data_IF_656249033262
#
_entry.id   IF_656249033262
#
_cell.length_a   1.000
_cell.length_b   1.000
_cell.length_c   1.000
_cell.angle_alpha   90.00
_cell.angle_beta   90.00
_cell.angle_gamma   90.00
#
_symmetry.space_group_name_H-M   'P 1'
#
loop_
_entity.id
_entity.type
_entity.pdbx_description
1 polymer ?
#
# COMPACT_ATOMS: atom_id res chain seq x y z
N UNK A 1 -13.82 -51.34 22.80
CA UNK A 1 -12.55 -50.87 22.57
C UNK A 1 -12.00 -50.43 21.30
N UNK A 2 -11.39 -49.77 21.86
CA UNK A 2 -10.30 -48.90 20.55
C UNK A 2 -9.50 -49.77 20.17
N UNK A 3 -8.60 -49.40 19.35
CA UNK A 3 -7.64 -48.96 19.06
C UNK A 3 -7.42 -48.02 17.75
N UNK A 4 -6.70 -46.80 18.28
CA UNK A 4 -5.86 -46.09 17.20
C UNK A 4 -4.40 -45.63 18.38
N UNK A 5 -3.21 -46.69 18.02
CA UNK A 5 -2.13 -45.32 17.93
C UNK A 5 -1.38 -45.91 16.93
N UNK A 6 -1.15 -44.85 15.60
CA UNK A 6 0.38 -44.87 14.74
C UNK A 6 0.69 -43.52 15.29
N UNK A 7 1.10 -42.62 16.10
CA UNK A 7 1.90 -41.80 16.17
C UNK A 7 2.80 -41.50 15.35
N UNK A 8 2.00 -40.36 14.45
CA UNK A 8 3.47 -39.52 13.99
C UNK A 8 4.10 -38.40 14.84
N UNK A 9 5.52 -38.75 15.12
CA UNK A 9 5.94 -37.58 15.42
C UNK A 9 5.73 -36.34 14.68
N UNK A 10 5.51 -35.06 16.03
CA UNK A 10 5.42 -33.91 14.87
C UNK A 10 7.31 -33.88 14.68
N UNK A 11 7.24 -32.78 13.42
CA UNK A 11 8.45 -32.76 13.19
C UNK A 11 9.27 -31.86 13.84
N UNK A 12 10.33 -31.67 14.17
CA UNK A 12 10.94 -30.97 15.23
C UNK A 12 11.45 -29.71 15.02
N UNK A 13 11.12 -28.62 15.90
CA UNK A 13 10.97 -27.64 16.00
C UNK A 13 12.44 -27.68 15.74
N UNK A 14 13.28 -26.96 14.42
CA UNK A 14 14.78 -26.62 14.20
C UNK A 14 14.27 -25.01 14.76
N UNK A 15 14.93 -24.60 16.24
CA UNK A 15 14.92 -24.01 16.65
C UNK A 15 16.19 -22.91 16.28
N UNK A 16 15.40 -21.88 15.14
CA UNK A 16 17.24 -21.02 14.85
C UNK A 16 17.05 -20.49 15.79
N UNK A 17 18.50 -21.08 16.99
CA UNK A 17 18.92 -19.88 18.01
C UNK A 17 19.10 -18.78 17.22
N UNK A 18 19.21 -18.03 18.41
CA UNK A 18 19.52 -15.93 18.81
C UNK A 18 21.36 -16.25 17.87
N UNK A 19 21.88 -16.13 16.62
CA UNK A 19 22.66 -15.22 16.54
C UNK A 19 23.22 -14.33 17.01
N UNK A 20 23.30 -14.13 18.61
CA UNK A 20 23.90 -12.71 18.73
C UNK A 20 25.31 -13.08 18.16
N UNK A 21 25.40 -11.72 17.71
CA UNK A 21 27.03 -11.21 16.81
C UNK A 21 27.92 -11.29 18.19
N UNK A 22 29.44 -11.90 18.31
CA UNK A 22 29.81 -12.00 18.75
C UNK A 22 30.73 -10.45 19.43
N UNK A 23 31.11 -10.30 19.90
CA UNK A 23 32.21 -8.89 20.74
C UNK A 23 33.65 -9.15 20.30
N UNK A 24 34.12 -8.47 20.02
CA UNK A 24 35.97 -8.34 19.88
C UNK A 24 36.18 -8.31 18.25
N UNK A 25 37.11 -7.47 18.10
CA UNK A 25 38.22 -7.05 18.68
C UNK A 25 38.85 -5.91 17.95
N UNK A 26 39.55 -4.93 18.33
CA UNK A 26 39.92 -3.43 18.11
C UNK A 26 40.97 -3.72 16.92
N UNK A 27 41.65 -3.32 16.03
CA UNK A 27 42.86 -3.63 15.36
C UNK A 27 42.66 -1.92 14.21
N UNK A 28 43.24 -0.71 14.91
CA UNK A 28 43.88 0.15 14.45
C UNK A 28 44.87 -0.58 13.91
N UNK A 29 45.53 0.36 12.84
CA UNK A 29 46.62 -0.01 11.64
C UNK A 29 46.29 0.58 10.13
N UNK A 30 46.67 1.73 9.60
CA UNK A 30 48.23 1.93 10.40
C UNK A 30 47.91 3.05 8.26
N UNK A 31 47.76 4.67 8.85
CA UNK A 31 49.47 5.25 9.15
C UNK A 31 50.15 4.75 7.51
N UNK A 32 50.57 5.68 6.80
CA UNK A 32 51.60 5.95 6.19
C UNK A 32 51.83 7.60 5.23
N UNK A 33 51.91 8.59 5.89
CA UNK A 33 53.60 8.82 5.66
C UNK A 33 53.85 9.35 4.52
N UNK A 34 54.44 10.46 4.74
CA UNK A 34 55.18 11.36 4.10
C UNK A 34 56.03 12.58 4.59
N UNK A 35 56.95 12.67 4.96
CA UNK A 35 58.26 13.50 5.85
C UNK A 35 58.12 14.71 6.32
N UNK A 36 58.63 14.75 7.65
CA UNK A 36 59.60 15.53 8.28
C UNK A 36 61.26 15.58 7.75
N UNK A 37 61.36 17.17 6.81
CA UNK A 37 62.59 17.36 6.61
C UNK A 37 63.11 18.51 7.47
N UNK A 38 64.06 18.47 7.73
CA UNK A 38 64.94 19.68 9.16
C UNK A 38 65.20 20.74 8.48
N UNK A 39 64.89 22.14 9.64
CA UNK A 39 65.60 23.04 9.61
C UNK A 39 66.12 23.64 11.10
N UNK A 40 67.60 23.42 10.98
CA UNK A 40 67.97 23.96 12.45
C UNK A 40 67.87 25.14 12.75
N UNK A 41 68.37 25.34 14.28
CA UNK A 41 69.23 27.02 14.65
C UNK A 41 68.32 27.58 15.73
N UNK A 42 68.12 28.10 16.74
CA UNK A 42 69.24 28.50 18.10
C UNK A 42 68.96 28.21 19.22
N UNK A 43 69.61 27.93 19.91
CA UNK A 43 69.32 27.85 21.35
C UNK A 43 69.09 29.51 22.10
N UNK A 44 68.26 30.10 22.20
CA UNK A 44 68.43 31.38 22.85
C UNK A 44 68.53 30.80 24.34
N UNK A 45 70.10 31.59 24.15
CA UNK A 45 70.94 31.99 26.39
C UNK A 45 69.81 32.28 26.81
N UNK A 46 69.37 31.98 28.18
CA UNK A 46 68.62 32.17 28.82
C UNK A 46 69.55 33.21 29.99
N UNK A 47 68.89 34.79 29.36
CA UNK A 47 69.68 35.83 30.68
C UNK A 47 68.49 35.91 31.11
N UNK A 48 68.74 36.44 32.72
CA UNK A 48 67.28 36.62 33.85
C UNK A 48 67.14 37.97 33.49
N UNK A 49 65.86 37.96 33.24
CA UNK A 49 65.41 39.67 33.31
C UNK A 49 65.92 40.47 34.74
N UNK A 50 66.59 41.21 34.51
CA UNK A 50 66.65 41.86 35.49
C UNK A 50 66.00 42.51 36.14
N UNK A 51 65.26 42.65 37.80
CA UNK A 51 64.36 43.12 38.40
C UNK A 51 63.63 43.91 37.58
N UNK A 52 62.13 43.91 37.49
CA UNK A 52 61.10 45.04 37.48
C UNK A 52 61.33 46.30 38.54
N UNK A 53 61.64 47.47 37.19
CA UNK A 53 61.72 49.07 37.78
C UNK A 53 60.33 49.34 38.49
N UNK A 54 59.96 49.22 39.87
CA UNK A 54 58.83 49.92 40.29
C UNK A 54 58.90 51.30 39.51
N UNK A 55 58.37 52.04 38.83
CA UNK A 55 57.75 52.92 38.96
C UNK A 55 57.16 53.68 40.11
N UNK A 56 57.74 54.24 40.91
CA UNK A 56 57.34 54.87 42.28
C UNK A 56 57.17 56.51 41.74
N UNK A 57 55.60 56.63 41.63
CA UNK A 57 54.84 58.36 41.65
C UNK A 57 53.58 58.02 41.45
N UNK A 58 52.97 57.08 42.24
CA UNK A 58 51.64 57.91 43.12
C UNK A 58 50.62 58.37 41.82
N UNK A 59 50.34 57.74 41.14
CA UNK A 59 49.19 57.49 40.51
C UNK A 59 48.44 56.62 40.61
N UNK A 60 46.99 57.38 41.59
CA UNK A 60 46.46 56.34 42.02
C UNK A 60 45.54 55.52 41.04
N UNK A 61 46.10 53.88 41.59
CA UNK A 61 45.56 53.29 40.72
C UNK A 61 43.81 53.03 40.97
N UNK A 62 43.31 53.60 40.31
CA UNK A 62 41.49 53.97 40.49
C UNK A 62 41.17 52.08 40.43
N UNK A 63 40.96 51.72 41.35
CA UNK A 63 40.35 50.72 41.84
C UNK A 63 38.79 50.78 41.10
N UNK A 64 38.07 51.23 40.93
CA UNK A 64 36.59 51.91 39.46
C UNK A 64 37.09 51.51 38.40
N UNK A 65 38.24 51.67 37.69
CA UNK A 65 38.65 51.68 36.35
C UNK A 65 39.24 49.91 36.24
N UNK A 66 39.96 49.68 37.32
CA UNK A 66 39.76 47.73 37.38
C UNK A 66 38.67 47.11 37.19
N UNK A 67 37.82 47.47 38.18
CA UNK A 67 36.10 47.12 38.10
C UNK A 67 35.59 47.37 36.88
N UNK A 68 35.84 48.66 36.24
CA UNK A 68 35.06 48.48 34.91
C UNK A 68 35.79 47.97 33.77
N UNK A 69 36.88 47.44 33.78
CA UNK A 69 38.11 46.77 33.38
C UNK A 69 37.46 45.42 33.55
N UNK A 70 37.49 44.86 34.55
CA UNK A 70 36.99 43.60 34.55
C UNK A 70 35.48 43.29 34.20
N UNK A 71 34.62 43.75 34.47
CA UNK A 71 33.15 43.82 34.10
C UNK A 71 32.87 43.90 33.01
N UNK A 72 33.87 44.66 32.03
CA UNK A 72 33.75 44.47 30.41
C UNK A 72 34.59 43.32 30.01
N UNK A 73 35.66 42.79 30.74
CA UNK A 73 36.32 41.70 30.14
C UNK A 73 35.01 40.52 30.25
N UNK A 74 34.38 40.56 31.58
CA UNK A 74 33.15 39.59 31.47
C UNK A 74 31.93 39.61 30.77
N UNK A 75 31.75 41.05 30.33
CA UNK A 75 30.79 40.72 29.04
C UNK A 75 31.11 40.20 27.98
N UNK A 76 32.49 40.81 27.64
CA UNK A 76 33.05 40.35 25.98
C UNK A 76 33.14 38.82 26.35
N UNK A 77 33.45 38.64 27.05
CA UNK A 77 33.47 36.74 26.86
C UNK A 77 32.64 36.33 27.43
N UNK A 78 31.49 36.66 28.12
CA UNK A 78 29.68 36.42 28.11
C UNK A 78 29.25 36.58 26.48
N UNK A 79 29.35 37.64 25.80
CA UNK A 79 29.27 37.70 24.31
C UNK A 79 29.35 36.71 23.30
N UNK A 80 31.08 36.30 23.58
CA UNK A 80 31.30 35.52 23.05
C UNK A 80 30.90 33.95 23.73
N UNK A 81 31.26 33.76 24.56
CA UNK A 81 30.17 32.35 25.11
C UNK A 81 28.90 32.44 23.85
N UNK A 82 28.15 32.92 24.03
CA UNK A 82 26.38 33.19 23.97
C UNK A 82 26.71 32.77 21.68
N UNK A 83 27.70 33.91 21.62
CA UNK A 83 27.95 33.61 20.13
C UNK A 83 28.49 32.04 19.37
N UNK A 84 29.50 31.60 20.39
CA UNK A 84 29.95 30.28 20.38
C UNK A 84 28.76 29.29 20.29
N UNK A 85 28.03 29.49 21.92
CA UNK A 85 27.07 28.70 21.53
C UNK A 85 26.05 28.56 20.24
N UNK A 86 25.31 29.59 20.26
CA UNK A 86 24.59 30.15 18.66
C UNK A 86 25.23 29.18 17.47
N UNK A 87 26.44 29.51 17.14
CA UNK A 87 27.44 29.02 16.12
C UNK A 87 27.59 27.71 16.29
N UNK A 88 27.86 27.09 17.23
CA UNK A 88 28.13 25.36 17.62
C UNK A 88 26.79 24.93 17.15
N UNK A 89 25.35 25.08 17.67
CA UNK A 89 24.40 24.94 17.51
C UNK A 89 23.65 25.14 16.00
N UNK A 90 23.70 26.01 15.45
CA UNK A 90 23.17 25.94 14.35
C UNK A 90 24.38 25.76 13.24
N UNK A 91 25.92 24.99 13.70
CA UNK A 91 26.18 23.87 12.98
C UNK A 91 25.83 22.36 12.69
N UNK A 92 25.45 22.36 13.47
CA UNK A 92 24.98 20.93 14.59
C UNK A 92 23.74 20.94 13.58
N UNK A 93 22.71 21.86 13.50
CA UNK A 93 21.50 21.86 12.83
C UNK A 93 21.59 21.63 11.58
N UNK A 94 22.76 21.96 10.64
CA UNK A 94 23.04 22.36 9.27
C UNK A 94 23.21 20.72 9.17
N UNK A 95 24.23 20.72 9.85
CA UNK A 95 25.23 19.10 9.71
C UNK A 95 23.37 17.78 9.53
N UNK A 96 22.83 18.18 10.70
CA UNK A 96 21.89 17.43 11.50
C UNK A 96 20.30 17.59 9.74
N UNK A 97 20.27 18.27 9.25
CA UNK A 97 19.40 18.48 8.20
C UNK A 97 20.20 17.91 6.63
N UNK A 98 21.36 18.34 6.78
CA UNK A 98 22.06 17.69 5.18
C UNK A 98 22.07 16.20 5.61
N UNK A 99 22.19 15.86 6.92
CA UNK A 99 22.50 14.14 6.75
C UNK A 99 20.54 14.05 6.54
N UNK A 100 19.74 14.20 7.37
CA UNK A 100 18.39 13.77 6.68
C UNK A 100 17.60 14.06 5.33
N UNK A 101 18.29 14.90 4.70
CA UNK A 101 17.89 15.34 3.62
C UNK A 101 18.83 14.21 2.82
N UNK A 102 19.96 13.71 2.92
CA UNK A 102 20.62 12.55 2.26
C UNK A 102 19.76 11.33 2.61
N UNK A 103 19.27 11.15 3.57
CA UNK A 103 19.02 9.76 3.93
C UNK A 103 17.33 9.54 3.46
N UNK A 104 16.67 11.07 3.22
CA UNK A 104 15.76 11.12 2.54
C UNK A 104 15.29 10.81 1.17
N UNK A 105 16.86 11.41 0.68
CA UNK A 105 17.06 11.15 -0.74
C UNK A 105 17.10 9.35 -0.97
N UNK A 106 18.18 9.22 -0.56
CA UNK A 106 18.19 7.84 -0.33
C UNK A 106 17.07 6.45 -0.09
N UNK A 107 16.12 7.32 0.49
CA UNK A 107 14.68 6.83 0.63
C UNK A 107 13.91 6.82 -0.73
N UNK A 108 13.69 8.12 -1.08
CA UNK A 108 13.16 8.17 -2.32
C UNK A 108 13.67 7.34 -3.14
N UNK A 109 14.92 7.40 -3.43
CA UNK A 109 15.88 6.43 -4.59
C UNK A 109 15.32 5.23 -4.26
N UNK A 110 15.17 4.14 -3.00
CA UNK A 110 14.87 3.13 -2.84
C UNK A 110 13.17 2.82 -3.57
N UNK A 111 12.41 4.20 -2.80
CA UNK A 111 11.13 4.30 -3.54
C UNK A 111 11.01 4.08 -5.30
N UNK A 112 11.47 4.88 -5.57
CA UNK A 112 11.64 5.00 -7.17
C UNK A 112 12.20 3.57 -7.17
N UNK A 113 13.39 3.05 -7.25
CA UNK A 113 13.63 1.62 -7.62
C UNK A 113 12.67 0.92 -7.43
N UNK A 114 11.79 0.68 -6.37
CA UNK A 114 10.58 -0.58 -6.36
C UNK A 114 9.66 0.08 -7.50
N UNK A 115 8.96 1.21 -7.24
CA UNK A 115 7.95 1.53 -8.14
C UNK A 115 8.89 1.17 -10.07
N UNK A 116 9.76 1.49 -10.50
CA UNK A 116 10.25 0.61 -11.50
C UNK A 116 10.07 -0.44 -11.69
N UNK A 117 10.76 -1.32 -10.62
CA UNK A 117 10.47 -2.91 -10.41
C UNK A 117 9.26 -3.27 -10.46
N UNK A 118 8.27 -3.03 -9.74
CA UNK A 118 7.16 -3.19 -10.00
C UNK A 118 6.01 -2.84 -10.94
N UNK A 119 6.60 -1.96 -11.68
CA UNK A 119 6.17 -1.71 -13.02
C UNK A 119 6.28 -2.49 -14.35
N UNK A 120 8.06 -2.58 -14.44
CA UNK A 120 8.49 -3.58 -15.16
C UNK A 120 8.01 -5.31 -14.93
N UNK A 121 7.68 -5.51 -13.63
CA UNK A 121 7.07 -6.73 -13.23
C UNK A 121 5.54 -6.81 -13.74
N UNK A 122 4.74 -5.82 -13.81
CA UNK A 122 3.47 -5.62 -14.17
C UNK A 122 3.63 -5.67 -15.86
N UNK A 123 4.34 -4.50 -16.69
CA UNK A 123 4.43 -4.64 -17.97
C UNK A 123 4.80 -6.06 -18.31
N UNK A 124 5.86 -6.90 -17.96
CA UNK A 124 6.28 -8.69 -18.38
C UNK A 124 4.93 -9.80 -17.84
N UNK A 125 3.63 -9.17 -16.85
CA UNK A 125 2.84 -9.80 -16.54
C UNK A 125 2.12 -9.09 -17.91
N UNK A 126 1.31 -8.35 -18.04
CA UNK A 126 0.54 -7.41 -18.59
C UNK A 126 0.92 -8.33 -20.30
N UNK A 127 2.62 -8.19 -20.71
CA UNK A 127 2.45 -8.84 -21.94
C UNK A 127 2.02 -10.16 -21.62
N UNK A 128 2.32 -10.89 -20.91
CA UNK A 128 1.81 -12.19 -21.44
C UNK A 128 1.31 -12.90 -21.13
N UNK A 129 -0.05 -12.18 -20.26
CA UNK A 129 -1.95 -11.98 -20.57
C UNK A 129 -2.13 -11.19 -21.68
N UNK A 130 -1.90 -10.65 -22.51
CA UNK A 130 -1.89 -9.92 -23.54
C UNK A 130 -1.62 -10.93 -24.78
N UNK A 131 -0.41 -11.93 -24.80
CA UNK A 131 -0.17 -12.93 -25.51
C UNK A 131 -1.09 -13.68 -25.55
N UNK A 132 -0.95 -14.08 -23.99
CA UNK A 132 -2.08 -15.53 -24.09
C UNK A 132 -3.35 -14.90 -24.75
N UNK A 133 -4.42 -13.67 -24.28
CA UNK A 133 -5.50 -13.07 -24.89
C UNK A 133 -5.17 -13.09 -26.44
N UNK A 134 -4.33 -12.60 -27.03
CA UNK A 134 -4.28 -12.72 -28.41
C UNK A 134 -4.17 -14.15 -29.05
N UNK A 135 -4.07 -15.00 -28.60
CA UNK A 135 -3.87 -16.41 -28.77
C UNK A 135 -5.31 -16.91 -28.53
N UNK A 136 -5.74 -16.91 -27.16
CA UNK A 136 -7.38 -17.11 -26.63
C UNK A 136 -8.25 -16.59 -27.97
N UNK A 137 -8.01 -15.28 -28.49
CA UNK A 137 -8.64 -14.67 -29.83
C UNK A 137 -8.74 -15.30 -30.86
N UNK A 138 -7.54 -15.75 -31.11
CA UNK A 138 -7.17 -16.40 -32.54
C UNK A 138 -7.80 -17.66 -32.51
N UNK A 139 -7.62 -18.66 -31.20
CA UNK A 139 -8.12 -19.65 -30.83
C UNK A 139 -9.60 -20.12 -31.13
N UNK A 140 -10.01 -19.17 -30.36
CA UNK A 140 -11.93 -18.67 -30.20
C UNK A 140 -12.59 -18.07 -31.55
N UNK A 141 -11.90 -16.72 -32.65
CA UNK A 141 -12.21 -16.58 -33.81
C UNK A 141 -11.89 -18.27 -35.00
N UNK A 142 -10.56 -18.80 -34.85
CA UNK A 142 -10.91 -20.22 -35.70
C UNK A 142 -12.11 -21.42 -35.02
N UNK A 143 -11.56 -20.83 -33.79
CA UNK A 143 -13.44 -21.95 -33.47
C UNK A 143 -15.24 -21.47 -33.94
N UNK A 144 -14.76 -20.06 -33.83
CA UNK A 144 -16.08 -19.52 -34.28
C UNK A 144 -16.18 -19.89 -35.94
N UNK A 145 -15.36 -19.58 -36.36
CA UNK A 145 -15.22 -20.38 -38.24
C UNK A 145 -15.28 -21.50 -38.61
N UNK A 146 -14.36 -22.37 -37.87
CA UNK A 146 -15.02 -23.74 -38.07
C UNK A 146 -16.28 -24.15 -37.99
N UNK A 147 -16.59 -23.59 -36.80
CA UNK A 147 -18.08 -23.81 -35.66
C UNK A 147 -19.19 -23.07 -36.65
N UNK A 148 -18.92 -22.15 -37.44
CA UNK A 148 -19.60 -20.93 -38.67
C UNK A 148 -19.60 -22.21 -39.88
N UNK A 149 -18.44 -22.91 -39.86
CA UNK A 149 -18.63 -23.45 -40.98
C UNK A 149 -18.95 -25.28 -41.35
N UNK A 150 -19.35 -25.91 -39.83
CA UNK A 150 -19.60 -26.77 -39.49
C UNK A 150 -20.65 -26.76 -39.24
N UNK A 151 -21.46 -25.32 -39.17
CA UNK A 151 -23.02 -25.03 -38.61
C UNK A 151 -23.53 -24.77 -39.84
N UNK A 152 -23.15 -24.30 -41.00
CA UNK A 152 -22.89 -23.93 -42.48
C UNK A 152 -23.84 -25.39 -43.11
N UNK A 153 -22.72 -26.24 -43.04
CA UNK A 153 -22.42 -27.27 -43.74
C UNK A 153 -23.41 -28.25 -42.99
N UNK A 154 -23.27 -28.38 -41.75
CA UNK A 154 -25.40 -29.12 -41.36
C UNK A 154 -26.34 -28.55 -40.96
N UNK A 155 -26.22 -27.37 -41.24
CA UNK A 155 -27.89 -26.69 -41.62
C UNK A 155 -28.38 -27.11 -43.02
N UNK A 156 -27.23 -27.27 -43.89
CA UNK A 156 -27.77 -27.73 -44.77
C UNK A 156 -28.14 -29.18 -45.25
N UNK A 157 -27.79 -30.21 -44.64
CA UNK A 157 -28.61 -31.40 -44.33
C UNK A 157 -28.90 -31.86 -43.27
N UNK A 158 -29.95 -31.45 -42.21
CA UNK A 158 -30.34 -31.32 -41.25
C UNK A 158 -30.78 -30.62 -39.70
N UNK A 159 -32.07 -30.49 -40.53
CA UNK A 159 -32.83 -29.18 -39.29
C UNK A 159 -33.55 -30.33 -38.09
N UNK A 160 -32.91 -30.02 -37.17
CA UNK A 160 -33.29 -30.65 -35.98
C UNK A 160 -32.28 -30.56 -34.89
N UNK A 161 -31.22 -31.18 -34.64
CA UNK A 161 -29.80 -31.07 -33.92
C UNK A 161 -29.42 -29.65 -33.46
N UNK A 162 -29.40 -28.43 -34.20
CA UNK A 162 -28.86 -27.96 -34.35
C UNK A 162 -29.10 -26.72 -33.09
N UNK A 163 -29.85 -26.62 -32.29
CA UNK A 163 -30.17 -26.15 -31.36
C UNK A 163 -29.91 -26.15 -30.19
N UNK A 164 -29.55 -27.75 -29.57
CA UNK A 164 -28.70 -28.18 -28.52
C UNK A 164 -27.41 -27.86 -28.57
N UNK A 165 -26.63 -27.96 -29.49
CA UNK A 165 -25.23 -27.18 -29.60
C UNK A 165 -25.60 -25.18 -29.33
N UNK A 166 -26.04 -25.08 -29.93
CA UNK A 166 -26.35 -23.05 -30.14
C UNK A 166 -26.57 -23.17 -28.39
N UNK A 167 -27.21 -24.10 -27.59
CA UNK A 167 -27.89 -23.36 -26.78
C UNK A 167 -26.58 -23.43 -25.75
N UNK A 168 -25.44 -24.96 -25.65
CA UNK A 168 -24.48 -24.92 -25.27
C UNK A 168 -23.71 -23.82 -25.29
N UNK A 169 -23.15 -23.29 -26.26
CA UNK A 169 -21.86 -22.40 -26.46
C UNK A 169 -22.42 -21.29 -25.83
N UNK A 170 -23.76 -20.51 -26.23
CA UNK A 170 -24.09 -19.39 -25.62
C UNK A 170 -24.02 -19.62 -24.16
N UNK A 171 -24.23 -20.18 -23.38
CA UNK A 171 -23.91 -20.44 -21.83
C UNK A 171 -22.26 -20.51 -21.32
N UNK A 172 -21.35 -20.28 -22.19
CA UNK A 172 -19.95 -20.66 -22.20
C UNK A 172 -19.05 -19.56 -22.62
N UNK A 173 -19.63 -18.62 -23.03
CA UNK A 173 -18.59 -17.24 -23.90
C UNK A 173 -18.87 -16.15 -23.47
N UNK A 174 -18.00 -15.24 -22.77
CA UNK A 174 -18.59 -13.67 -23.02
C UNK A 174 -19.22 -13.04 -22.15
N UNK A 175 -20.51 -14.06 -21.32
CA UNK A 175 -20.89 -13.27 -20.48
C UNK A 175 -21.14 -13.78 -19.22
N UNK A 176 -20.49 -12.64 -18.26
CA UNK A 176 -20.31 -13.17 -17.04
C UNK A 176 -21.04 -13.50 -16.12
N UNK A 177 -20.85 -14.61 -15.53
CA UNK A 177 -21.84 -15.38 -15.03
C UNK A 177 -23.16 -14.84 -13.83
N UNK A 178 -24.28 -15.02 -13.89
CA UNK A 178 -25.18 -14.13 -12.80
C UNK A 178 -24.45 -14.74 -11.13
N UNK A 179 -23.71 -15.38 -11.49
CA UNK A 179 -22.95 -16.21 -10.15
C UNK A 179 -21.76 -15.22 -9.78
N UNK A 180 -20.82 -14.89 -10.53
CA UNK A 180 -19.63 -13.99 -10.88
C UNK A 180 -20.50 -12.65 -10.83
N UNK A 181 -21.38 -12.04 -11.12
CA UNK A 181 -21.69 -10.89 -11.42
C UNK A 181 -21.99 -10.51 -9.87
N UNK A 182 -23.07 -11.32 -9.32
CA UNK A 182 -23.49 -11.57 -7.27
C UNK A 182 -22.59 -11.26 -6.87
N UNK A 183 -21.34 -12.22 -7.13
CA UNK A 183 -20.15 -12.37 -6.28
C UNK A 183 -19.62 -10.74 -6.54
N UNK A 184 -19.11 -10.30 -7.56
CA UNK A 184 -18.81 -9.17 -7.75
C UNK A 184 -19.12 -7.94 -7.09
N UNK A 185 -20.59 -7.58 -7.00
CA UNK A 185 -21.41 -6.84 -6.47
C UNK A 185 -21.40 -6.98 -5.02
N UNK A 186 -21.52 -7.99 -4.45
CA UNK A 186 -21.05 -8.59 -2.92
C UNK A 186 -19.80 -8.07 -2.31
N UNK A 187 -18.77 -8.31 -3.00
CA UNK A 187 -16.91 -7.76 -3.07
C UNK A 187 -17.57 -6.70 -2.94
N UNK A 188 -17.72 -5.97 -4.13
CA UNK A 188 -17.80 -4.59 -3.96
C UNK A 188 -18.12 -3.54 -2.83
N UNK A 189 -20.02 -3.94 -2.21
CA UNK A 189 -20.50 -3.68 -1.12
C UNK A 189 -19.56 -4.03 0.05
N UNK A 190 -18.76 -4.87 0.26
CA UNK A 190 -18.11 -5.20 1.81
C UNK A 190 -17.30 -4.36 1.68
N UNK A 191 -17.19 -3.63 2.71
CA UNK A 191 -16.30 -3.02 3.36
C UNK A 191 -15.77 -3.66 3.96
N UNK A 192 -14.02 -3.90 4.01
CA UNK A 192 -12.91 -3.92 4.71
C UNK A 192 -13.01 -3.85 6.56
N UNK A 193 -12.59 -4.64 7.35
CA UNK A 193 -13.02 -4.16 8.60
C UNK A 193 -11.39 -3.97 8.92
N UNK A 194 -11.12 -2.93 9.69
CA UNK A 194 -9.93 -2.52 10.44
C UNK A 194 -10.17 -2.43 12.07
N UNK A 195 -10.10 -3.45 13.02
CA UNK A 195 -10.60 -3.15 14.57
C UNK A 195 -9.26 -3.12 15.14
N UNK A 196 -8.10 -3.67 14.51
CA UNK A 196 -7.08 -4.31 15.81
C UNK A 196 -6.15 -2.88 16.01
N UNK A 197 -6.77 -1.68 15.77
CA UNK A 197 -5.95 -0.41 16.22
C UNK A 197 -6.85 0.54 17.22
N UNK A 198 -8.10 0.06 17.28
CA UNK A 198 -8.92 1.11 17.59
C UNK A 198 -9.20 1.21 19.18
N UNK A 199 -9.48 2.26 19.60
CA UNK A 199 -9.48 2.24 21.01
C UNK A 199 -11.33 2.25 21.59
N UNK A 200 -11.77 1.87 22.69
CA UNK A 200 -12.75 1.15 22.95
C UNK A 200 -13.58 2.14 22.58
N UNK A 201 -13.74 3.78 22.95
CA UNK A 201 -14.74 4.59 22.40
C UNK A 201 -15.22 4.31 20.81
N UNK A 202 -14.16 4.34 19.96
CA UNK A 202 -14.31 4.25 18.76
C UNK A 202 -14.94 2.94 18.21
N UNK A 203 -14.77 1.80 18.89
CA UNK A 203 -15.35 0.55 18.52
C UNK A 203 -16.96 0.25 19.26
N UNK A 204 -17.27 1.32 19.79
CA UNK A 204 -18.49 1.48 20.48
C UNK A 204 -19.29 1.97 19.23
N UNK A 205 -18.98 2.94 18.71
CA UNK A 205 -19.33 3.64 17.33
C UNK A 205 -19.64 2.88 16.23
N UNK A 206 -18.24 2.14 15.99
CA UNK A 206 -18.50 1.30 14.65
C UNK A 206 -18.92 0.17 15.19
N UNK A 207 -19.65 -0.39 16.26
CA UNK A 207 -20.77 -1.41 16.82
C UNK A 207 -22.15 -0.66 16.27
N UNK A 208 -22.16 0.59 16.70
CA UNK A 208 -23.51 1.21 16.09
C UNK A 208 -23.45 1.89 14.50
N UNK A 209 -22.92 2.03 13.92
CA UNK A 209 -22.72 2.45 12.38
C UNK A 209 -23.08 0.67 12.05
N UNK A 210 -22.37 -0.22 12.23
CA UNK A 210 -22.68 -1.84 12.00
C UNK A 210 -24.22 -2.27 12.05
N UNK A 211 -24.67 -1.79 13.61
CA UNK A 211 -26.13 -2.23 13.77
C UNK A 211 -27.02 -1.31 12.68
N UNK A 212 -27.01 0.13 12.77
CA UNK A 212 -27.87 0.66 11.90
C UNK A 212 -27.83 0.31 10.46
N UNK A 213 -26.27 0.22 9.93
CA UNK A 213 -26.40 -0.62 8.54
C UNK A 213 -26.86 -1.70 8.21
N UNK A 214 -26.80 -2.61 9.57
CA UNK A 214 -27.79 -3.98 9.33
C UNK A 214 -29.34 -3.73 9.58
N UNK A 215 -29.71 -3.10 10.13
CA UNK A 215 -31.31 -2.56 10.11
C UNK A 215 -31.81 -1.90 8.43
N UNK A 216 -30.92 -1.02 8.31
CA UNK A 216 -30.99 -0.69 6.28
C UNK A 216 -31.17 -2.33 5.91
N UNK A 217 -30.46 -2.81 5.56
CA UNK A 217 -30.59 -3.77 4.66
C UNK A 217 -31.39 -4.99 5.08
N UNK A 218 -32.29 -4.87 6.62
CA UNK A 218 -33.09 -5.78 6.46
C UNK A 218 -34.54 -5.33 6.22
N UNK A 219 -34.64 -3.79 6.51
CA UNK A 219 -35.38 -2.83 5.92
C UNK A 219 -35.74 -3.22 4.24
N UNK A 220 -35.00 -2.75 3.55
CA UNK A 220 -34.70 -3.16 2.14
C UNK A 220 -34.64 -4.20 2.21
N UNK A 221 -34.44 -5.66 2.25
CA UNK A 221 -35.09 -6.78 2.19
C UNK A 221 -36.41 -7.33 2.54
N UNK A 222 -37.12 -6.32 3.36
CA UNK A 222 -38.53 -6.45 3.50
C UNK A 222 -39.09 -5.94 2.25
N UNK A 223 -39.31 -4.71 2.42
CA UNK A 223 -39.44 -3.81 1.05
C UNK A 223 -39.47 -4.45 -0.38
N UNK A 224 -38.91 -5.31 -0.68
CA UNK A 224 -38.10 -6.23 -1.59
C UNK A 224 -38.98 -7.50 -1.73
N UNK A 225 -39.34 -8.39 -0.39
CA UNK A 225 -40.26 -9.63 -0.49
C UNK A 225 -41.76 -9.07 -0.76
N UNK A 226 -42.17 -8.01 0.12
CA UNK A 226 -43.78 -7.34 0.14
C UNK A 226 -43.59 -7.48 -1.79
N UNK A 227 -43.26 -6.26 -2.54
CA UNK A 227 -43.18 -5.75 -3.58
C UNK A 227 -42.94 -7.21 -4.47
N UNK A 228 -42.22 -8.21 -3.99
CA UNK A 228 -41.76 -9.82 -4.66
C UNK A 228 -43.54 -10.59 -4.59
N UNK A 229 -44.19 -10.48 -3.71
CA UNK A 229 -45.54 -11.31 -3.09
C UNK A 229 -46.53 -10.41 -4.25
N UNK A 230 -46.30 -8.98 -3.90
CA UNK A 230 -47.41 -8.08 -4.89
C UNK A 230 -47.24 -8.28 -6.34
N UNK A 231 -46.35 -8.58 -7.37
CA UNK A 231 -45.82 -8.99 -8.30
C UNK A 231 -46.12 -10.15 -8.73
N UNK A 232 -45.86 -11.57 -7.44
CA UNK A 232 -46.92 -12.78 -7.97
C UNK A 232 -48.22 -12.88 -8.40
N UNK A 233 -49.11 -12.06 -7.58
CA UNK A 233 -50.20 -11.51 -7.22
C UNK A 233 -50.79 -11.28 -8.43
N UNK A 234 -50.08 -10.36 -8.86
CA UNK A 234 -49.98 -9.20 -10.26
C UNK A 234 -49.70 -10.32 -11.69
N UNK A 235 -48.58 -11.12 -11.35
CA UNK A 235 -48.48 -11.92 -12.39
C UNK A 235 -49.12 -13.22 -12.73
N UNK A 236 -49.78 -13.31 -11.50
CA UNK A 236 -51.24 -14.68 -11.82
C UNK A 236 -52.31 -13.94 -12.40
N UNK A 237 -52.89 -13.01 -11.80
CA UNK A 237 -53.98 -12.22 -12.17
C UNK A 237 -54.13 -11.97 -14.10
N UNK A 238 -53.02 -11.53 -14.28
CA UNK A 238 -52.55 -11.17 -15.77
C UNK A 238 -52.41 -12.29 -16.35
N UNK A 239 -52.02 -13.33 -16.16
CA UNK A 239 -52.38 -14.49 -16.87
C UNK A 239 -54.07 -15.26 -16.96
N UNK A 240 -53.98 -15.00 -15.93
CA UNK A 240 -55.84 -15.51 -15.84
C UNK A 240 -56.57 -14.48 -17.31
N UNK A 241 -56.23 -13.61 -17.15
CA UNK A 241 -57.19 -12.83 -17.86
C UNK A 241 -56.66 -12.75 -19.15
N UNK A 242 -54.80 -13.18 -19.61
CA UNK A 242 -54.36 -13.60 -20.94
C UNK A 242 -55.52 -14.62 -21.63
N UNK A 243 -55.35 -15.70 -20.39
CA UNK A 243 -56.26 -16.85 -20.69
C UNK A 243 -57.81 -16.57 -21.33
N UNK A 244 -58.43 -15.85 -20.49
CA UNK A 244 -59.81 -15.61 -20.94
C UNK A 244 -60.26 -14.34 -21.56
N UNK A 245 -58.98 -13.72 -22.73
CA UNK A 245 -59.33 -12.85 -23.74
C UNK A 245 -59.27 -13.34 -24.93
N UNK A 246 -57.60 -14.86 -24.36
CA UNK A 246 -57.41 -15.23 -25.37
C UNK A 246 -58.70 -16.60 -26.09
N UNK A 247 -60.11 -16.74 -25.35
CA UNK A 247 -61.13 -17.32 -25.39
C UNK A 247 -61.67 -16.83 -26.17
N UNK A 248 -62.00 -15.62 -26.12
CA UNK A 248 -62.70 -14.90 -27.46
C UNK A 248 -62.26 -14.70 -28.44
N UNK A 249 -60.86 -14.49 -28.76
CA UNK A 249 -59.67 -14.34 -29.94
C UNK A 249 -59.70 -15.24 -30.58
N UNK A 250 -59.86 -16.44 -30.28
CA UNK A 250 -60.22 -17.93 -31.50
C UNK A 250 -61.29 -17.58 -32.04
N UNK A 251 -62.15 -17.23 -31.32
CA UNK A 251 -64.18 -16.94 -32.25
C UNK A 251 -63.86 -15.88 -33.32
N UNK A 252 -63.26 -15.07 -33.03
CA UNK A 252 -63.06 -13.91 -34.20
C UNK A 252 -62.36 -14.10 -34.89
N UNK A 253 -61.94 -14.94 -35.24
CA UNK A 253 -61.00 -15.07 -36.26
C UNK A 253 -61.58 -16.54 -36.96
N UNK A 254 -62.16 -17.28 -36.49
CA UNK A 254 -63.06 -18.21 -37.77
C UNK A 254 -64.31 -17.32 -37.58
N UNK A 255 -64.90 -16.36 -37.33
CA UNK A 255 -65.70 -15.79 -38.05
C UNK A 255 -65.31 -14.93 -39.19
N UNK A 256 -63.84 -14.26 -39.34
CA UNK A 256 -63.73 -13.27 -40.05
C UNK A 256 -63.17 -14.09 -41.68
N UNK A 257 -63.00 -15.46 -41.05
CA UNK A 257 -62.82 -16.25 -42.24
C UNK A 257 -63.49 -16.81 -43.10
N UNK A 258 -64.75 -16.69 -42.92
CA UNK A 258 -65.68 -17.11 -43.49
C UNK A 258 -66.80 -16.04 -44.18
N UNK A 259 -66.31 -14.89 -44.39
CA UNK A 259 -66.79 -13.79 -44.72
C UNK A 259 -65.95 -13.72 -46.57
#
# INVERSE_FOLDING_TARGET
MRPCPTCHPPAQERSYGSASPPAGTESTATMSDTEADQVEEEKPKFKPPTAPKIPDSGEKVDFDDIQKKRQNKDLIELQGLIDAHFEARKKEEEELIALKTRIEKRRAERAEQQRIQDEKQKERQARREEEKQRKAEADAKKKADEDGKKKSALSSMGGGYSSHLQKADQKRGKKQTEREKKKKILADRRKPLNVDHLAEDKLKDKAKEFQEWLRTLESEKFDHLESLKRQKYEVTTLRKRVEELSKFSKKGAAARRRK
#
